data_IF_464649355617
#
_entry.id   IF_464649355617
#
_cell.length_a   1.000
_cell.length_b   1.000
_cell.length_c   1.000
_cell.angle_alpha   90.00
_cell.angle_beta   90.00
_cell.angle_gamma   90.00
#
_symmetry.space_group_name_H-M   'P 1'
#
loop_
_entity.id
_entity.type
_entity.pdbx_description
1 polymer ?
#
# COMPACT_ATOMS: atom_id res chain seq x y z
N UNK A 1 13.79 -8.23 42.53
CA UNK A 1 12.99 -6.74 41.79
C UNK A 1 11.59 -7.61 41.39
N UNK A 2 10.66 -7.17 41.91
CA UNK A 2 9.33 -7.47 42.16
C UNK A 2 8.27 -7.59 40.44
N UNK A 3 8.32 -8.39 40.27
CA UNK A 3 7.29 -8.68 39.21
C UNK A 3 6.06 -8.08 39.03
N UNK A 4 5.98 -7.46 39.60
CA UNK A 4 4.18 -7.19 39.84
C UNK A 4 4.20 -5.28 39.32
N UNK A 5 5.37 -4.82 38.95
CA UNK A 5 5.44 -3.39 38.64
C UNK A 5 5.76 -3.42 37.05
N UNK A 6 4.64 -4.32 36.44
CA UNK A 6 4.51 -3.60 34.90
C UNK A 6 3.64 -2.96 34.68
N UNK A 7 3.52 -1.43 34.95
CA UNK A 7 2.84 -0.53 35.03
C UNK A 7 2.42 -0.67 33.40
N UNK A 8 0.81 -1.45 33.03
CA UNK A 8 0.44 -1.09 31.62
C UNK A 8 0.97 0.07 30.96
N UNK A 9 2.06 0.32 30.38
CA UNK A 9 1.74 1.00 29.37
C UNK A 9 0.98 1.92 28.33
N UNK A 10 -0.26 2.81 28.50
CA UNK A 10 -1.73 2.91 28.73
C UNK A 10 -1.27 3.78 26.99
N UNK A 11 0.16 4.22 27.35
CA UNK A 11 -0.27 5.37 26.02
C UNK A 11 1.36 5.27 25.26
N UNK A 12 1.74 5.50 24.12
CA UNK A 12 2.93 5.47 23.34
C UNK A 12 3.15 6.87 22.84
N UNK A 13 4.09 7.62 22.97
CA UNK A 13 4.66 9.08 22.54
C UNK A 13 4.95 8.85 21.08
N UNK A 14 5.03 9.46 19.91
CA UNK A 14 5.00 9.24 18.51
C UNK A 14 6.21 10.55 18.31
N UNK A 15 7.30 10.25 18.09
CA UNK A 15 8.02 11.76 18.27
C UNK A 15 8.17 12.65 16.53
N UNK A 16 7.78 11.13 15.54
CA UNK A 16 7.29 11.78 14.26
C UNK A 16 8.45 12.64 13.85
N UNK A 17 8.14 14.28 13.49
CA UNK A 17 9.28 15.09 12.89
C UNK A 17 9.28 16.15 13.62
N UNK A 18 8.68 16.27 15.18
CA UNK A 18 8.95 17.17 16.37
C UNK A 18 10.04 18.04 16.82
N UNK A 19 11.25 17.46 15.86
CA UNK A 19 12.46 18.27 15.64
C UNK A 19 12.69 19.25 14.64
N UNK A 20 11.42 19.41 14.13
CA UNK A 20 11.56 20.38 13.36
C UNK A 20 9.88 21.22 12.89
N UNK A 21 9.53 21.65 13.75
CA UNK A 21 8.24 22.21 13.69
C UNK A 21 7.71 23.21 12.62
N UNK A 22 8.51 23.71 11.84
CA UNK A 22 8.28 24.28 10.72
C UNK A 22 8.06 22.96 10.17
N UNK A 23 8.32 22.38 9.50
CA UNK A 23 8.04 20.73 8.94
C UNK A 23 6.97 20.45 8.62
N UNK A 24 6.87 20.15 10.25
CA UNK A 24 5.67 19.79 10.59
C UNK A 24 4.11 20.42 9.87
N UNK A 25 4.34 21.73 9.74
CA UNK A 25 3.30 22.50 9.27
C UNK A 25 2.75 22.36 8.17
N UNK A 26 4.12 22.24 7.04
CA UNK A 26 3.88 22.02 5.96
C UNK A 26 3.84 20.51 5.45
N UNK A 27 4.09 19.84 6.52
CA UNK A 27 3.89 17.86 6.11
C UNK A 27 2.15 18.30 6.26
N UNK A 28 1.54 18.78 6.99
CA UNK A 28 0.15 18.51 7.79
C UNK A 28 -0.32 18.91 6.42
N UNK A 29 -0.09 19.93 5.51
CA UNK A 29 -1.11 20.62 4.61
C UNK A 29 -0.49 19.66 3.29
N UNK A 30 0.54 19.02 3.11
CA UNK A 30 0.63 18.16 2.32
C UNK A 30 0.21 16.90 1.89
N UNK A 31 0.34 16.27 3.19
CA UNK A 31 -0.42 15.26 3.99
C UNK A 31 -1.82 15.09 3.97
N UNK A 32 -2.78 15.87 4.11
CA UNK A 32 -4.21 16.41 3.75
C UNK A 32 -4.64 16.43 2.71
N UNK A 33 -3.54 17.16 1.36
CA UNK A 33 -3.79 17.18 -0.08
C UNK A 33 -3.80 16.02 -0.35
N UNK A 34 -2.86 15.33 -0.05
CA UNK A 34 -2.50 13.53 -0.58
C UNK A 34 -3.67 12.76 -0.41
N UNK A 35 -3.93 12.92 0.46
CA UNK A 35 -5.00 12.30 1.40
C UNK A 35 -6.91 12.45 0.64
N UNK A 36 -6.79 13.58 0.22
CA UNK A 36 -7.97 13.98 -0.03
C UNK A 36 -7.78 13.38 -1.74
N UNK A 37 -7.18 13.53 -2.36
CA UNK A 37 -6.94 12.80 -3.59
C UNK A 37 -6.67 11.71 -3.79
N UNK A 38 -6.35 10.71 -2.39
CA UNK A 38 -6.63 8.77 -2.79
C UNK A 38 -8.17 8.82 -2.13
N UNK A 39 -8.51 9.18 -0.85
CA UNK A 39 -10.19 9.42 -0.96
C UNK A 39 -11.23 9.76 -2.35
N UNK A 40 -10.79 10.88 -2.90
CA UNK A 40 -11.53 11.22 -4.05
C UNK A 40 -11.17 10.24 -5.17
N UNK A 41 -9.91 10.01 -5.70
CA UNK A 41 -9.57 9.71 -6.72
C UNK A 41 -9.82 7.76 -6.90
N UNK A 42 -9.50 7.35 -5.43
CA UNK A 42 -9.87 5.78 -5.26
C UNK A 42 -11.11 5.28 -5.12
N UNK A 43 -12.03 6.66 -4.34
CA UNK A 43 -13.31 6.29 -4.41
C UNK A 43 -14.07 6.14 -6.32
N UNK A 44 -13.58 7.49 -6.92
CA UNK A 44 -13.97 7.64 -8.33
C UNK A 44 -13.68 6.23 -9.08
N UNK A 45 -12.47 5.19 -8.71
CA UNK A 45 -11.70 4.00 -9.58
C UNK A 45 -13.02 3.58 -9.19
N UNK A 46 -13.20 3.29 -8.19
CA UNK A 46 -14.50 1.87 -7.23
C UNK A 46 -15.50 2.10 -8.17
N UNK A 47 -16.15 3.53 -7.79
CA UNK A 47 -17.59 3.43 -8.53
C UNK A 47 -17.52 3.41 -9.68
N UNK A 48 -16.36 3.78 -10.57
CA UNK A 48 -16.47 3.65 -12.07
C UNK A 48 -16.58 2.03 -12.56
N UNK A 49 -15.62 1.62 -11.31
CA UNK A 49 -15.52 0.29 -11.91
C UNK A 49 -16.63 -1.11 -11.79
N UNK A 50 -17.78 -0.15 -10.97
CA UNK A 50 -19.06 -0.83 -10.22
C UNK A 50 -19.74 -0.78 -11.37
N UNK A 51 -20.07 0.40 -11.81
CA UNK A 51 -21.27 1.04 -12.63
C UNK A 51 -21.07 1.22 -14.33
N UNK A 52 -19.84 1.17 -14.73
CA UNK A 52 -19.43 1.16 -15.93
C UNK A 52 -19.30 -0.94 -15.90
N UNK A 53 -20.30 -1.49 -17.24
CA UNK A 53 -20.14 -2.34 -17.41
C UNK A 53 -18.94 -2.62 -18.27
N UNK A 54 -18.25 -1.73 -19.11
CA UNK A 54 -17.16 -2.02 -20.40
C UNK A 54 -15.86 -2.36 -18.84
N UNK A 55 -16.19 -1.99 -17.62
CA UNK A 55 -15.33 -1.97 -16.70
C UNK A 55 -15.40 -3.55 -16.10
N UNK A 56 -16.08 -4.36 -16.27
CA UNK A 56 -16.25 -5.64 -15.59
C UNK A 56 -15.39 -6.45 -16.44
N UNK A 57 -13.80 -6.27 -16.19
CA UNK A 57 -12.88 -7.54 -16.44
C UNK A 57 -11.64 -7.69 -15.44
N UNK A 58 -11.32 -8.86 -15.30
CA UNK A 58 -10.36 -9.59 -14.33
C UNK A 58 -9.21 -7.98 -14.21
N UNK A 59 -8.43 -7.28 -15.08
CA UNK A 59 -7.60 -5.98 -14.55
C UNK A 59 -8.44 -5.28 -13.95
N UNK A 60 -9.76 -4.92 -14.00
CA UNK A 60 -10.72 -3.77 -13.45
C UNK A 60 -11.14 -4.59 -12.09
N UNK A 61 -11.29 -5.26 -11.91
CA UNK A 61 -11.44 -6.51 -10.81
C UNK A 61 -10.45 -6.20 -9.63
N UNK A 62 -8.91 -6.27 -10.00
CA UNK A 62 -8.14 -6.43 -8.97
C UNK A 62 -7.52 -4.49 -8.92
N UNK A 63 -8.04 -3.71 -10.11
CA UNK A 63 -7.77 -2.32 -9.78
C UNK A 63 -8.44 -1.70 -8.86
N UNK A 64 -10.05 -2.54 -8.70
CA UNK A 64 -10.74 -1.85 -7.39
C UNK A 64 -10.01 -2.46 -6.65
N UNK A 65 -9.83 -3.81 -6.42
CA UNK A 65 -9.12 -3.87 -5.40
C UNK A 65 -8.14 -3.64 -4.32
N UNK A 66 -6.73 -2.76 -5.30
CA UNK A 66 -6.05 -1.66 -4.93
C UNK A 66 -6.36 -0.82 -4.73
N UNK A 67 -7.73 0.16 -5.32
CA UNK A 67 -8.14 1.27 -4.84
C UNK A 67 -8.69 1.24 -3.57
N UNK A 68 -9.39 0.20 -3.09
CA UNK A 68 -9.76 -0.26 -1.68
C UNK A 68 -8.93 -0.70 -0.70
N UNK A 69 -7.91 -1.55 -0.91
CA UNK A 69 -6.63 -1.56 -0.03
C UNK A 69 -6.18 0.11 0.33
N UNK A 70 -6.14 0.66 -0.55
CA UNK A 70 -5.17 2.46 -0.95
C UNK A 70 -5.69 3.26 0.36
N UNK A 71 -7.71 3.71 0.19
CA UNK A 71 -8.50 3.75 0.74
C UNK A 71 -8.00 3.54 2.13
N UNK A 72 -8.45 1.91 2.99
CA UNK A 72 -7.97 1.45 3.80
C UNK A 72 -6.80 2.01 4.52
N UNK A 73 -5.72 1.85 3.40
CA UNK A 73 -4.44 2.19 4.32
C UNK A 73 -3.67 3.55 4.49
N UNK A 74 -4.50 4.14 3.89
CA UNK A 74 -3.72 5.73 4.10
C UNK A 74 -5.06 6.53 5.33
N UNK A 75 -6.10 5.80 5.38
CA UNK A 75 -6.70 6.03 6.50
C UNK A 75 -6.66 5.57 7.89
N UNK A 76 -5.84 4.17 7.72
CA UNK A 76 -5.36 3.68 9.19
C UNK A 76 -4.62 4.38 9.62
N UNK A 77 -3.67 5.34 8.93
CA UNK A 77 -2.46 6.12 9.30
C UNK A 77 -2.98 7.63 9.41
N UNK A 78 -3.04 8.56 8.26
CA UNK A 78 -3.29 9.77 8.52
C UNK A 78 -4.06 10.30 8.70
N UNK A 79 -5.55 10.28 9.57
CA UNK A 79 -6.04 10.91 10.78
C UNK A 79 -5.24 11.00 12.26
N UNK A 80 -4.30 9.63 12.31
CA UNK A 80 -3.78 9.93 13.35
C UNK A 80 -2.44 10.65 13.88
N UNK A 81 -1.79 10.73 12.25
CA UNK A 81 -0.76 11.23 11.79
C UNK A 81 -1.08 12.65 12.35
N UNK A 82 -2.41 13.42 10.97
CA UNK A 82 -2.86 14.83 11.17
C UNK A 82 -3.01 15.03 12.87
N UNK A 83 -3.62 14.54 13.40
CA UNK A 83 -4.34 14.89 14.84
C UNK A 83 -2.66 15.37 15.79
N UNK A 84 -1.32 14.29 15.27
CA UNK A 84 -0.12 14.43 16.10
C UNK A 84 0.76 15.45 15.52
N UNK A 85 0.40 15.99 13.85
CA UNK A 85 1.03 17.27 13.67
C UNK A 85 0.48 18.41 14.31
N UNK A 86 -0.71 18.61 14.45
CA UNK A 86 -1.59 19.64 14.97
C UNK A 86 -1.64 19.90 16.23
N UNK A 87 -1.73 18.92 16.79
CA UNK A 87 -1.68 18.44 18.24
C UNK A 87 -0.92 18.92 19.32
N UNK A 88 -0.25 19.53 20.37
CA UNK A 88 0.33 19.19 21.47
C UNK A 88 0.81 18.48 21.70
N UNK A 89 0.14 17.13 21.84
CA UNK A 89 0.19 15.85 22.63
C UNK A 89 0.48 14.99 21.39
N UNK A 90 1.70 14.65 21.48
CA UNK A 90 2.00 13.49 20.35
C UNK A 90 2.01 12.26 20.44
N UNK A 91 0.94 11.74 21.23
CA UNK A 91 0.39 10.38 21.62
C UNK A 91 -0.68 9.56 21.05
N UNK A 92 -0.02 8.24 20.97
CA UNK A 92 -1.54 7.28 21.18
C UNK A 92 -1.55 6.26 21.82
N UNK A 93 -2.75 5.82 22.23
CA UNK A 93 -3.15 4.65 22.89
C UNK A 93 -2.53 3.33 22.83
N UNK A 94 -1.88 2.52 23.71
CA UNK A 94 -1.40 1.27 23.66
C UNK A 94 -2.21 0.53 22.62
N UNK A 95 -3.86 0.32 22.57
CA UNK A 95 -4.79 -0.56 21.85
C UNK A 95 -4.83 0.52 20.33
N UNK A 96 -4.71 1.70 20.64
CA UNK A 96 -4.53 2.34 18.63
C UNK A 96 -3.34 2.13 17.91
N UNK A 97 -2.64 1.84 19.10
CA UNK A 97 -1.08 1.35 18.46
C UNK A 97 -1.08 -0.11 18.15
N UNK A 98 -1.64 -0.79 18.72
CA UNK A 98 -1.63 -2.40 18.53
C UNK A 98 -2.27 -2.47 17.32
N UNK A 99 -3.67 -1.67 16.66
CA UNK A 99 -4.39 -1.76 15.79
C UNK A 99 -3.62 -0.92 14.31
N UNK A 100 -3.17 0.05 14.83
CA UNK A 100 -2.06 0.48 13.49
C UNK A 100 -1.06 -0.54 13.57
N UNK A 101 -0.54 -1.35 14.00
CA UNK A 101 0.78 -1.92 13.46
C UNK A 101 0.00 -3.39 12.97
N UNK A 102 -0.95 -4.23 12.94
CA UNK A 102 -1.49 -5.15 12.48
C UNK A 102 -2.47 -4.75 11.40
N UNK A 103 -3.00 -3.85 11.43
CA UNK A 103 -3.75 -3.22 9.77
C UNK A 103 -2.32 -3.02 9.07
N UNK A 104 -1.50 -1.72 9.37
CA UNK A 104 -0.34 -1.70 8.75
C UNK A 104 0.17 -2.54 8.29
N UNK A 105 0.43 -4.03 8.98
CA UNK A 105 1.22 -4.96 8.19
C UNK A 105 0.20 -5.67 7.06
N UNK A 106 -0.47 -5.96 8.06
CA UNK A 106 -1.53 -6.44 7.02
C UNK A 106 -1.61 -6.02 5.73
N UNK A 107 -2.04 -5.08 5.41
CA UNK A 107 -2.34 -4.14 4.25
C UNK A 107 -1.30 -4.19 2.91
N UNK A 108 -0.21 -3.76 4.04
CA UNK A 108 0.99 -3.10 3.33
C UNK A 108 1.72 -5.12 2.66
N UNK A 109 0.76 -5.99 3.43
CA UNK A 109 1.20 -7.82 3.00
C UNK A 109 0.31 -7.85 1.36
N UNK A 110 -0.77 -7.31 1.88
CA UNK A 110 -2.03 -7.58 0.31
C UNK A 110 -1.70 -6.82 -0.71
N UNK A 111 -0.64 -5.20 -0.30
CA UNK A 111 -0.26 -4.60 -1.90
C UNK A 111 0.58 -5.81 -2.74
N UNK A 112 1.99 -5.88 -2.17
CA UNK A 112 3.01 -6.78 -1.89
C UNK A 112 2.41 -8.11 -3.37
N UNK A 113 1.61 -8.63 -2.64
CA UNK A 113 0.80 -10.02 -2.68
C UNK A 113 0.11 -9.52 -4.55
N UNK A 114 -0.74 -8.49 -4.17
CA UNK A 114 -1.55 -7.91 -5.04
C UNK A 114 -1.10 -7.62 -6.75
N UNK A 115 -0.07 -6.69 -6.31
CA UNK A 115 0.66 -6.49 -7.68
C UNK A 115 1.07 -7.62 -8.37
N UNK A 116 1.94 -8.62 -7.32
CA UNK A 116 2.00 -9.97 -8.43
C UNK A 116 1.30 -10.50 -8.83
N UNK A 117 -0.29 -10.77 -7.97
CA UNK A 117 -1.15 -11.06 -9.17
C UNK A 117 -1.83 -10.14 -10.50
N UNK A 118 -1.51 -8.83 -10.25
CA UNK A 118 -1.63 -7.73 -11.25
C UNK A 118 -0.55 -8.26 -12.48
N UNK A 119 1.11 -8.34 -12.29
CA UNK A 119 1.54 -8.74 -12.92
C UNK A 119 1.11 -10.02 -13.86
N UNK A 120 0.65 -11.27 -13.36
CA UNK A 120 -0.22 -12.59 -13.83
C UNK A 120 -0.76 -12.30 -14.80
N UNK A 121 -1.72 -11.07 -14.01
CA UNK A 121 -3.16 -10.94 -15.31
C UNK A 121 -2.44 -10.28 -16.45
N UNK A 122 -1.88 -8.98 -16.39
CA UNK A 122 -0.83 -8.69 -17.62
C UNK A 122 -0.40 -9.66 -18.67
N UNK A 123 0.45 -10.52 -17.43
CA UNK A 123 1.04 -11.76 -18.53
C UNK A 123 0.05 -12.29 -19.53
N UNK A 124 -0.35 -13.27 -18.68
CA UNK A 124 -1.78 -13.51 -19.30
C UNK A 124 -2.67 -12.84 -20.22
N UNK A 125 -2.81 -11.42 -20.36
CA UNK A 125 -3.26 -10.90 -21.43
C UNK A 125 -2.48 -10.55 -22.90
N UNK A 126 -1.55 -11.02 -22.59
CA UNK A 126 -0.53 -10.49 -23.41
C UNK A 126 -0.08 -11.61 -24.09
N UNK A 127 0.57 -12.59 -23.39
CA UNK A 127 1.46 -13.79 -24.01
C UNK A 127 0.50 -14.73 -23.90
N UNK A 128 -0.73 -14.34 -24.08
CA UNK A 128 -1.79 -15.89 -23.83
C UNK A 128 -3.78 -15.24 -24.51
N UNK A 129 -3.35 -14.02 -25.50
CA UNK A 129 -4.46 -13.43 -25.41
C UNK A 129 -6.03 -14.46 -25.82
N UNK A 130 -5.72 -15.65 -26.47
CA UNK A 130 -6.91 -16.66 -26.93
C UNK A 130 -7.11 -17.47 -25.95
N UNK A 131 -6.33 -17.16 -24.61
CA UNK A 131 -6.87 -18.03 -23.09
C UNK A 131 -7.59 -17.36 -22.34
N UNK A 132 -6.76 -15.54 -22.97
CA UNK A 132 -7.23 -14.82 -21.40
C UNK A 132 -8.39 -14.93 -20.29
N UNK A 133 -9.83 -15.29 -21.26
CA UNK A 133 -10.69 -15.03 -20.24
C UNK A 133 -11.32 -16.33 -19.69
N UNK A 134 -10.47 -17.39 -20.06
CA UNK A 134 -10.53 -19.20 -20.07
C UNK A 134 -9.64 -19.29 -18.60
N UNK A 135 -8.45 -17.91 -18.57
CA UNK A 135 -7.27 -18.48 -17.59
C UNK A 135 -7.85 -17.75 -16.67
N UNK A 136 -7.91 -16.89 -16.97
CA UNK A 136 -8.23 -15.50 -16.07
C UNK A 136 -10.10 -15.30 -15.39
N UNK A 137 -10.75 -16.56 -15.50
CA UNK A 137 -12.56 -16.69 -14.74
C UNK A 137 -12.52 -15.63 -13.94
N UNK A 138 -13.70 -15.27 -13.22
CA UNK A 138 -13.76 -14.67 -11.80
C UNK A 138 -13.70 -15.70 -10.90
N UNK A 139 -14.16 -17.23 -10.57
CA UNK A 139 -13.69 -17.64 -9.94
C UNK A 139 -12.24 -17.56 -9.71
N UNK A 140 -11.35 -18.06 -10.41
CA UNK A 140 -9.95 -17.86 -10.27
C UNK A 140 -9.33 -16.62 -9.63
N UNK A 141 -10.12 -15.37 -10.01
CA UNK A 141 -9.67 -13.92 -9.59
C UNK A 141 -10.40 -13.57 -8.08
N UNK A 142 -11.37 -14.31 -7.83
CA UNK A 142 -11.63 -14.25 -6.44
C UNK A 142 -11.13 -15.07 -5.63
N UNK A 143 -10.48 -16.26 -5.91
CA UNK A 143 -9.54 -17.54 -5.22
C UNK A 143 -8.56 -16.41 -4.87
N UNK A 144 -7.95 -15.94 -5.94
CA UNK A 144 -6.15 -15.03 -5.92
C UNK A 144 -6.67 -14.00 -4.87
N UNK A 145 -8.07 -13.10 -4.63
CA UNK A 145 -7.69 -12.28 -3.87
C UNK A 145 -8.30 -12.72 -2.73
N UNK A 146 -8.76 -13.40 -2.41
CA UNK A 146 -8.98 -14.44 -0.98
C UNK A 146 -8.00 -15.12 -0.60
N UNK A 147 -6.75 -15.89 -1.36
CA UNK A 147 -5.49 -16.03 -1.03
C UNK A 147 -4.42 -15.09 -0.30
N UNK A 148 -4.33 -13.74 -1.16
CA UNK A 148 -4.28 -12.88 -0.88
C UNK A 148 -4.35 -12.19 0.24
N UNK A 149 -5.59 -11.60 0.80
CA UNK A 149 -6.25 -11.38 1.95
C UNK A 149 -5.18 -12.33 2.72
N UNK A 150 -5.88 -13.77 2.86
CA UNK A 150 -5.79 -14.80 4.16
C UNK A 150 -3.70 -14.43 4.32
N UNK A 151 -3.41 -15.23 3.29
CA UNK A 151 -1.85 -15.14 3.87
C UNK A 151 -1.15 -13.65 4.30
N UNK A 152 -1.69 -12.63 3.66
CA UNK A 152 -0.93 -11.54 4.49
C UNK A 152 -2.01 -11.19 5.82
N UNK A 153 -3.04 -11.60 6.07
CA UNK A 153 -3.78 -11.48 7.30
C UNK A 153 -2.99 -12.63 8.33
N UNK A 154 -2.31 -13.52 7.77
CA UNK A 154 -1.81 -14.22 8.51
C UNK A 154 -0.27 -13.97 8.86
N UNK A 155 0.37 -13.77 8.06
CA UNK A 155 1.70 -13.00 8.01
C UNK A 155 1.63 -11.98 9.34
N UNK A 156 0.72 -11.05 9.41
CA UNK A 156 0.20 -9.77 10.02
C UNK A 156 0.40 -9.98 11.60
N UNK A 157 -0.58 -11.14 11.54
CA UNK A 157 -0.86 -11.78 13.10
C UNK A 157 0.21 -12.74 13.10
N UNK A 158 1.18 -13.64 12.63
CA UNK A 158 2.20 -13.48 13.26
C UNK A 158 3.37 -13.15 13.68
N UNK A 159 3.52 -11.49 12.86
CA UNK A 159 4.94 -10.74 13.41
C UNK A 159 4.19 -10.16 14.48
N UNK A 160 3.09 -9.44 14.27
CA UNK A 160 2.87 -8.15 15.20
C UNK A 160 2.63 -8.86 16.36
N UNK A 161 2.46 -10.50 16.51
CA UNK A 161 1.73 -10.52 17.91
C UNK A 161 3.31 -11.24 18.64
N UNK A 162 3.92 -11.65 18.16
CA UNK A 162 5.61 -11.47 18.12
C UNK A 162 5.99 -10.15 18.66
N UNK A 163 6.02 -9.44 18.11
CA UNK A 163 6.63 -7.76 17.98
C UNK A 163 5.86 -6.97 19.48
N UNK A 164 4.54 -7.48 19.69
CA UNK A 164 3.60 -6.84 20.88
C UNK A 164 3.89 -7.47 22.20
N UNK A 165 4.09 -8.62 22.05
CA UNK A 165 4.43 -9.46 23.27
C UNK A 165 6.04 -9.19 23.85
N UNK A 166 6.85 -8.32 23.25
CA UNK A 166 8.26 -7.87 23.62
C UNK A 166 7.93 -7.07 24.71
N UNK A 167 8.93 -7.54 26.35
CA UNK A 167 8.67 -6.34 26.94
C UNK A 167 9.30 -4.81 26.66
N UNK A 168 8.93 -4.12 26.90
CA UNK A 168 9.13 -3.04 26.48
C UNK A 168 10.00 -1.83 28.29
N UNK A 169 10.09 -2.83 29.35
CA UNK A 169 10.55 -1.99 30.60
C UNK A 169 10.33 -0.47 31.02
N UNK A 170 9.14 -0.67 30.41
CA UNK A 170 8.69 1.25 30.54
C UNK A 170 8.97 2.47 29.01
N UNK A 171 9.56 1.72 27.94
CA UNK A 171 9.94 2.71 27.21
C UNK A 171 8.82 2.60 26.55
N UNK A 172 8.55 3.91 25.99
CA UNK A 172 6.90 4.23 25.27
C UNK A 172 6.90 5.48 24.49
N UNK A 173 8.36 5.49 23.66
CA UNK A 173 8.45 6.72 22.69
C UNK A 173 9.25 5.84 22.11
N UNK A 174 8.23 6.20 20.46
CA UNK A 174 8.35 5.72 19.18
C UNK A 174 8.97 6.52 18.38
N UNK A 175 10.40 6.79 17.88
CA UNK A 175 10.79 7.67 17.20
C UNK A 175 10.15 7.23 15.76
N UNK A 176 8.97 7.40 15.31
CA UNK A 176 8.89 7.49 14.12
C UNK A 176 7.22 8.29 14.33
N UNK A 177 5.94 8.49 12.97
CA UNK A 177 5.22 9.20 13.05
C UNK A 177 3.75 8.24 13.24
N UNK A 178 4.43 7.11 13.25
CA UNK A 178 2.94 5.80 13.00
C UNK A 178 4.35 4.41 14.14
N UNK A 179 3.03 3.62 14.88
CA UNK A 179 3.84 2.62 15.03
C UNK A 179 4.20 1.33 14.12
N UNK A 180 5.01 1.43 13.92
CA UNK A 180 5.42 0.14 12.54
C UNK A 180 6.11 -0.99 13.45
N UNK A 181 6.48 -1.86 13.15
CA UNK A 181 6.97 -3.00 13.63
C UNK A 181 8.72 -2.23 13.88
N UNK A 182 9.40 -1.98 13.04
CA UNK A 182 11.04 -1.88 13.34
C UNK A 182 10.91 -0.74 14.65
N UNK A 183 10.06 0.29 14.79
CA UNK A 183 10.21 1.04 15.64
C UNK A 183 9.79 0.46 17.28
N UNK A 184 8.91 -0.62 16.87
CA UNK A 184 8.39 -1.67 18.05
C UNK A 184 9.09 -2.36 18.70
N UNK A 185 9.83 -2.91 17.93
CA UNK A 185 11.19 -3.66 18.12
C UNK A 185 12.55 -2.82 18.71
N UNK A 186 12.75 -1.80 18.50
CA UNK A 186 13.62 -0.87 18.90
C UNK A 186 13.60 -0.45 20.40
N UNK A 187 12.77 -0.19 21.34
CA UNK A 187 11.99 -0.33 22.22
C UNK A 187 12.05 -1.66 23.34
N UNK A 188 12.13 -2.38 22.40
CA UNK A 188 12.03 -4.20 23.50
C UNK A 188 13.45 -3.77 24.52
N UNK A 189 13.78 -4.31 25.64
CA UNK A 189 14.49 -4.58 26.66
C UNK A 189 14.93 -5.62 26.75
N UNK A 190 14.75 -6.75 25.71
CA UNK A 190 14.92 -8.20 25.83
C UNK A 190 16.27 -7.97 24.32
N UNK A 191 16.38 -9.59 24.21
CA UNK A 191 17.05 -10.15 22.61
C UNK A 191 15.87 -9.96 21.76
N UNK A 192 16.09 -9.32 20.90
CA UNK A 192 15.09 -9.47 19.50
C UNK A 192 15.28 -10.38 18.46
N UNK A 193 16.25 -10.71 18.50
CA UNK A 193 17.14 -11.89 17.37
C UNK A 193 15.98 -13.06 17.04
N UNK A 194 15.74 -13.45 17.89
CA UNK A 194 14.27 -14.08 17.39
C UNK A 194 13.08 -13.60 16.03
N UNK A 195 12.54 -12.69 16.85
CA UNK A 195 11.58 -11.81 16.42
C UNK A 195 12.25 -11.01 15.13
N UNK A 196 13.44 -10.25 14.79
CA UNK A 196 14.22 -9.88 13.52
C UNK A 196 14.51 -11.27 12.58
N UNK A 197 14.70 -12.39 12.61
CA UNK A 197 14.87 -13.45 12.26
C UNK A 197 13.84 -13.74 11.36
N UNK A 198 12.95 -13.92 12.22
CA UNK A 198 11.19 -13.75 12.08
C UNK A 198 10.59 -13.03 11.03
N UNK A 199 10.53 -11.62 11.17
CA UNK A 199 10.77 -10.53 9.83
C UNK A 199 11.49 -10.53 8.71
N UNK A 200 12.61 -11.63 8.61
CA UNK A 200 13.46 -11.55 7.88
C UNK A 200 13.32 -12.49 7.10
N UNK A 201 13.10 -13.81 7.84
CA UNK A 201 11.83 -14.92 6.72
C UNK A 201 11.11 -14.46 6.03
N UNK A 202 10.25 -14.09 7.15
CA UNK A 202 8.95 -13.55 6.22
C UNK A 202 8.59 -12.65 4.97
N UNK A 203 9.53 -11.66 5.34
CA UNK A 203 10.11 -10.40 4.51
C UNK A 203 10.67 -10.82 3.18
N UNK A 204 11.34 -12.12 3.08
CA UNK A 204 11.46 -12.83 2.17
C UNK A 204 10.34 -13.19 1.16
N UNK A 205 9.24 -14.16 1.62
CA UNK A 205 8.56 -14.76 1.22
C UNK A 205 7.19 -13.60 0.41
N UNK A 206 6.67 -12.41 1.86
CA UNK A 206 5.81 -11.82 1.37
C UNK A 206 6.37 -10.19 0.17
N UNK A 207 7.78 -10.25 0.65
CA UNK A 207 8.16 -9.23 -0.52
C UNK A 207 9.19 -9.54 -1.81
N UNK A 208 9.95 -10.04 -1.59
CA UNK A 208 10.99 -10.43 -2.36
C UNK A 208 10.64 -11.86 -3.43
N UNK A 209 9.58 -12.47 -3.10
CA UNK A 209 9.05 -13.96 -3.71
C UNK A 209 8.12 -13.34 -5.10
N UNK A 210 6.68 -12.38 -4.71
CA UNK A 210 6.28 -11.49 -5.26
C UNK A 210 6.94 -10.66 -6.34
N UNK A 211 8.10 -9.82 -5.63
CA UNK A 211 9.04 -8.94 -7.00
C UNK A 211 9.63 -9.81 -7.63
N UNK A 212 10.24 -10.93 -7.55
CA UNK A 212 10.57 -11.57 -8.32
C UNK A 212 9.90 -12.40 -9.44
N UNK A 213 8.32 -12.86 -9.20
CA UNK A 213 7.27 -12.80 -10.34
C UNK A 213 6.93 -12.07 -10.97
N UNK A 214 6.74 -10.97 -10.32
CA UNK A 214 6.52 -9.96 -11.09
C UNK A 214 7.54 -9.39 -12.45
N UNK A 215 9.41 -9.39 -11.67
CA UNK A 215 10.05 -9.74 -13.06
C UNK A 215 10.00 -10.81 -13.99
N UNK A 216 10.20 -11.77 -13.21
CA UNK A 216 9.58 -12.98 -14.26
C UNK A 216 8.41 -12.66 -15.40
N UNK A 217 7.61 -12.61 -15.33
CA UNK A 217 5.97 -12.21 -15.56
C UNK A 217 6.61 -10.90 -17.08
N UNK A 218 7.10 -10.19 -16.47
CA UNK A 218 7.29 -8.74 -17.26
C UNK A 218 8.76 -9.57 -17.87
N UNK A 219 9.59 -9.86 -17.89
CA UNK A 219 10.90 -10.24 -18.72
C UNK A 219 9.91 -11.30 -19.78
N UNK A 220 9.00 -12.17 -19.39
CA UNK A 220 8.11 -12.56 -20.73
C UNK A 220 7.65 -11.89 -21.78
N UNK A 221 6.46 -10.88 -21.18
CA UNK A 221 6.10 -9.90 -21.25
C UNK A 221 6.77 -9.18 -22.76
N UNK A 222 7.97 -8.55 -21.76
CA UNK A 222 8.82 -7.81 -22.96
C UNK A 222 9.09 -8.96 -24.03
N UNK A 223 10.02 -9.42 -24.05
CA UNK A 223 10.07 -10.83 -25.10
C UNK A 223 9.15 -11.22 -25.98
N UNK A 224 7.72 -11.01 -25.64
CA UNK A 224 6.75 -10.89 -26.34
C UNK A 224 5.97 -9.72 -27.50
N UNK A 225 6.56 -8.66 -26.61
CA UNK A 225 6.21 -7.76 -26.79
C UNK A 225 7.47 -7.11 -28.03
N UNK A 226 8.70 -7.09 -27.68
CA UNK A 226 9.73 -7.04 -29.01
C UNK A 226 9.32 -8.37 -30.19
N UNK A 227 8.53 -9.04 -30.52
CA UNK A 227 8.38 -9.91 -31.31
C UNK A 227 7.24 -9.83 -32.14
N UNK A 228 6.70 -8.99 -31.77
CA UNK A 228 5.60 -8.23 -32.26
C UNK A 228 5.54 -7.93 -33.08
N UNK A 229 4.90 -8.34 -34.60
CA UNK A 229 5.44 -7.72 -36.07
C UNK A 229 4.42 -6.06 -35.98
N UNK A 230 3.44 -5.62 -35.37
CA UNK A 230 2.74 -4.44 -34.92
C UNK A 230 3.35 -3.88 -34.39
N UNK A 231 3.54 -2.29 -34.55
CA UNK A 231 3.93 -1.51 -33.65
C UNK A 231 2.82 -1.29 -33.41
N UNK A 232 1.30 -1.03 -33.57
CA UNK A 232 0.40 -0.24 -33.02
C UNK A 232 0.17 -1.41 -31.79
N UNK A 233 0.22 -2.70 -31.87
CA UNK A 233 0.17 -3.71 -30.94
C UNK A 233 1.33 -3.68 -30.07
N UNK A 234 2.72 -3.14 -30.21
CA UNK A 234 3.45 -3.12 -29.25
C UNK A 234 3.16 -1.50 -28.76
N UNK A 235 2.85 -0.77 -29.43
CA UNK A 235 2.22 0.83 -28.05
C UNK A 235 1.41 0.56 -27.32
N UNK A 236 -0.25 -0.58 -27.71
CA UNK A 236 -0.96 -0.43 -26.83
C UNK A 236 -0.69 -1.33 -25.47
N UNK A 237 0.19 -2.68 -25.73
CA UNK A 237 0.70 -3.58 -24.57
C UNK A 237 1.78 -2.66 -23.85
N UNK A 238 2.69 -1.50 -24.12
CA UNK A 238 3.21 -0.87 -23.24
C UNK A 238 2.27 0.04 -22.55
N UNK A 239 1.38 0.84 -23.24
CA UNK A 239 0.61 2.12 -22.73
C UNK A 239 0.05 0.52 -21.43
N UNK A 240 -0.81 -0.20 -21.95
CA UNK A 240 -1.19 -1.11 -20.75
C UNK A 240 -0.28 -1.77 -19.32
N UNK A 241 1.23 -1.97 -19.77
CA UNK A 241 1.86 -2.60 -18.45
C UNK A 241 2.75 -1.24 -17.89
N UNK A 242 2.51 0.07 -18.43
CA UNK A 242 3.67 1.22 -18.45
C UNK A 242 2.68 1.55 -16.90
N UNK A 243 1.29 1.89 -16.78
CA UNK A 243 0.54 2.06 -15.16
C UNK A 243 1.11 1.03 -14.38
N UNK A 244 1.06 0.05 -14.40
CA UNK A 244 1.13 -1.25 -13.32
C UNK A 244 2.93 -1.09 -13.14
N UNK A 245 3.49 -0.86 -14.12
CA UNK A 245 5.28 -0.90 -13.64
C UNK A 245 5.54 0.45 -12.83
N UNK A 246 4.77 1.42 -13.74
CA UNK A 246 5.40 2.73 -12.54
C UNK A 246 4.64 2.67 -11.33
N UNK A 247 3.64 1.89 -10.55
CA UNK A 247 2.89 1.61 -9.51
C UNK A 247 4.37 0.51 -8.70
N UNK A 248 4.10 -0.49 -9.55
CA UNK A 248 5.97 -1.66 -9.20
C UNK A 248 6.88 -0.89 -8.48
N UNK A 249 7.46 0.05 -9.70
CA UNK A 249 8.47 0.54 -9.01
C UNK A 249 8.98 1.78 -8.00
N UNK A 250 7.80 2.56 -8.13
CA UNK A 250 7.25 3.47 -7.22
C UNK A 250 6.98 2.72 -5.94
N UNK A 251 6.33 1.36 -5.74
CA UNK A 251 6.41 0.98 -4.35
C UNK A 251 7.52 0.20 -4.32
N UNK A 252 8.28 -1.01 -4.36
CA UNK A 252 9.22 -1.64 -4.84
C UNK A 252 10.45 -1.19 -4.36
N UNK A 253 10.68 0.27 -5.42
CA UNK A 253 11.73 0.89 -5.24
C UNK A 253 12.12 1.52 -4.06
N UNK A 254 11.04 2.08 -3.29
CA UNK A 254 11.15 2.79 -2.11
C UNK A 254 11.29 1.84 -0.58
N UNK A 255 10.91 0.70 -0.91
CA UNK A 255 10.91 -0.23 0.01
C UNK A 255 12.89 -0.41 -0.22
N UNK A 256 13.14 -1.50 -1.63
CA UNK A 256 14.17 -1.92 -1.81
C UNK A 256 15.37 -0.61 -1.50
N UNK A 257 15.37 0.88 -1.36
CA UNK A 257 15.72 1.58 -1.24
C UNK A 257 16.06 1.69 0.70
N UNK A 258 14.89 1.45 1.10
CA UNK A 258 15.07 1.58 2.49
C UNK A 258 15.56 0.57 3.15
N UNK A 259 15.78 -0.78 2.70
CA UNK A 259 16.43 -2.05 3.35
C UNK A 259 17.74 -2.22 2.51
N UNK A 260 17.85 -1.33 1.86
CA UNK A 260 19.30 -1.96 1.24
C UNK A 260 20.21 -0.76 1.02
N UNK A 261 20.21 0.52 2.47
CA UNK A 261 20.80 1.13 2.72
C UNK A 261 22.18 0.28 3.40
N UNK A 262 23.34 0.35 3.17
CA UNK A 262 24.05 -0.35 3.98
C UNK A 262 24.47 0.57 5.19
N UNK A 263 24.55 0.14 6.10
CA UNK A 263 24.04 0.53 7.79
C UNK A 263 24.19 2.00 7.96
N UNK A 264 23.24 2.00 9.01
CA UNK A 264 22.85 3.63 9.48
C UNK A 264 23.40 5.14 9.24
N UNK A 265 23.61 4.81 7.59
CA UNK A 265 23.76 6.36 6.75
C UNK A 265 22.27 7.14 6.37
N UNK A 266 21.46 6.06 6.61
CA UNK A 266 20.06 7.12 6.10
C UNK A 266 20.22 7.90 7.77
N UNK A 267 19.83 9.12 7.79
CA UNK A 267 19.40 10.11 8.65
C UNK A 267 18.11 9.35 9.47
N UNK A 268 17.77 9.33 10.60
CA UNK A 268 16.18 9.15 11.20
C UNK A 268 15.13 9.51 9.97
N UNK A 269 15.37 10.78 9.68
CA UNK A 269 14.38 11.24 9.03
C UNK A 269 14.20 11.09 7.72
N UNK A 270 15.34 10.29 7.02
CA UNK A 270 14.91 9.82 5.67
C UNK A 270 14.03 8.79 5.61
N UNK A 271 14.28 7.78 6.84
CA UNK A 271 13.46 6.17 6.97
C UNK A 271 11.87 7.06 7.01
N UNK A 272 11.58 7.80 7.72
CA UNK A 272 10.54 8.20 7.96
C UNK A 272 9.60 9.28 6.83
N UNK A 273 10.71 9.88 5.84
CA UNK A 273 10.10 10.05 5.09
C UNK A 273 9.85 9.51 3.86
N UNK A 274 10.68 8.41 3.66
CA UNK A 274 10.34 7.38 2.35
C UNK A 274 8.99 6.40 2.86
N UNK A 275 8.65 6.30 4.40
CA UNK A 275 7.78 5.99 5.06
C UNK A 275 6.54 6.68 4.68
N UNK A 276 6.73 7.99 4.55
CA UNK A 276 5.39 8.97 4.25
C UNK A 276 5.22 8.59 2.82
N UNK A 277 6.39 8.56 2.08
CA UNK A 277 5.98 8.16 0.29
C UNK A 277 5.55 7.33 -0.28
N UNK A 278 5.56 5.93 0.33
CA UNK A 278 5.11 4.69 -0.09
C UNK A 278 3.49 4.42 0.98
N UNK A 279 3.36 5.01 1.55
CA UNK A 279 2.37 4.39 2.57
C UNK A 279 1.17 6.14 1.92
N UNK A 280 1.77 7.11 1.66
CA UNK A 280 0.92 8.07 1.62
C UNK A 280 0.64 8.32 0.24
N UNK A 281 2.14 8.69 -0.43
CA UNK A 281 2.34 9.66 -1.87
C UNK A 281 1.64 8.53 -3.05
N UNK A 282 2.19 7.35 -2.35
CA UNK A 282 2.11 6.34 -3.91
C UNK A 282 0.43 5.86 -4.20
N UNK A 283 -0.28 5.73 -2.88
CA UNK A 283 -1.29 5.13 -2.79
C UNK A 283 -2.27 6.85 -3.71
N UNK A 284 -1.62 8.00 -3.31
CA UNK A 284 -2.41 9.21 -3.93
C UNK A 284 -2.47 9.00 -5.73
N UNK A 285 -0.87 8.47 -6.38
CA UNK A 285 -0.79 8.44 -7.05
C UNK A 285 -1.75 7.55 -7.80
N UNK A 286 -1.93 6.47 -7.26
CA UNK A 286 -2.40 5.14 -8.05
C UNK A 286 -3.44 5.46 -9.31
N UNK A 287 -4.73 6.65 -8.77
CA UNK A 287 -5.58 6.90 -9.52
C UNK A 287 -5.34 7.27 -10.61
N UNK A 288 -4.55 8.27 -10.39
CA UNK A 288 -3.79 9.21 -11.33
C UNK A 288 -2.74 8.38 -12.62
N UNK A 289 -2.12 7.55 -12.16
CA UNK A 289 -1.34 6.49 -13.24
C UNK A 289 -2.33 5.36 -13.71
N UNK A 290 -3.05 5.25 -13.33
CA UNK A 290 -4.05 3.87 -14.04
C UNK A 290 -5.27 5.06 -14.88
N UNK A 291 -5.66 6.48 -14.52
CA UNK A 291 -6.51 6.92 -14.99
C UNK A 291 -5.83 7.72 -16.37
N UNK A 292 -5.59 8.10 -16.15
CA UNK A 292 -4.08 8.61 -17.41
C UNK A 292 -3.67 8.01 -18.61
N UNK A 293 -3.62 6.51 -18.31
CA UNK A 293 -2.82 5.91 -19.10
C UNK A 293 -4.13 5.06 -19.70
N UNK A 294 -5.15 4.91 -19.17
CA UNK A 294 -6.01 3.93 -19.56
C UNK A 294 -7.53 5.03 -20.41
N UNK A 295 -7.80 4.74 -21.50
CA UNK A 295 -9.03 5.43 -22.08
C UNK A 295 -9.90 5.58 -21.28
N UNK A 296 -10.36 3.65 -21.42
CA UNK A 296 -11.75 2.92 -20.87
C UNK A 296 -11.94 3.59 -19.38
N UNK A 297 -10.92 3.78 -18.21
CA UNK A 297 -10.90 4.14 -16.66
C UNK A 297 -11.60 6.09 -17.29
N UNK A 298 -10.66 6.43 -18.39
CA UNK A 298 -11.13 8.08 -18.54
C UNK A 298 -12.07 8.05 -19.16
N UNK A 299 -12.85 7.30 -19.71
CA UNK A 299 -14.30 7.30 -20.00
C UNK A 299 -15.64 6.99 -19.58
N UNK A 300 -15.12 5.91 -18.75
CA UNK A 300 -16.24 6.09 -17.47
C UNK A 300 -16.23 7.11 -16.32
N UNK A 301 -15.15 7.61 -16.03
CA UNK A 301 -15.08 8.65 -14.80
C UNK A 301 -15.96 9.87 -15.75
N UNK A 302 -15.91 10.28 -17.03
CA UNK A 302 -16.44 11.44 -17.29
C UNK A 302 -18.25 10.87 -17.63
N UNK A 303 -18.29 9.73 -17.91
CA UNK A 303 -19.84 9.26 -17.71
C UNK A 303 -20.34 9.16 -15.91
N UNK A 304 -19.45 9.21 -15.25
CA UNK A 304 -20.06 9.25 -13.72
C UNK A 304 -20.30 10.62 -13.72
N UNK A 305 -19.40 11.67 -14.00
CA UNK A 305 -19.33 13.11 -14.16
C UNK A 305 -20.54 13.44 -14.32
N UNK A 306 -20.88 13.30 -15.63
CA UNK A 306 -22.02 13.52 -16.36
C UNK A 306 -23.44 13.26 -15.51
N UNK A 307 -23.45 11.53 -15.25
CA UNK A 307 -24.26 11.44 -14.29
C UNK A 307 -24.28 12.30 -13.13
N UNK A 308 -23.66 12.76 -12.23
CA UNK A 308 -23.72 13.22 -11.05
C UNK A 308 -23.93 14.58 -11.42
N UNK A 309 -23.97 15.54 -12.58
CA UNK A 309 -24.50 16.86 -13.07
C UNK A 309 -25.79 16.48 -13.33
N UNK A 310 -26.05 15.56 -13.95
CA UNK A 310 -27.46 15.40 -14.20
C UNK A 310 -28.54 15.44 -12.88
N UNK A 311 -27.71 14.26 -11.98
CA UNK A 311 -29.03 14.37 -10.55
C UNK A 311 -28.23 15.75 -9.81
N UNK A 312 -27.59 16.18 -9.71
CA UNK A 312 -27.63 17.58 -8.69
C UNK A 312 -28.67 18.44 -9.66
N UNK A 313 -28.49 18.42 -10.70
CA UNK A 313 -29.61 19.76 -11.37
C UNK A 313 -31.21 18.95 -11.37
N UNK A 314 -31.50 17.64 -11.42
CA UNK A 314 -32.63 17.64 -11.30
C UNK A 314 -33.10 17.56 -9.65
N UNK A 315 -32.01 17.61 -8.88
CA UNK A 315 -32.80 17.95 -7.26
C UNK A 315 -32.57 19.63 -7.13
N UNK A 316 -32.18 20.35 -7.39
CA UNK A 316 -32.63 21.85 -7.62
C UNK A 316 -33.54 22.52 -8.18
N UNK A 317 -34.52 21.74 -9.08
CA UNK A 317 -35.48 22.15 -9.25
C UNK A 317 -36.79 21.74 -8.73
#
# INVERSE_FOLDING_TARGET
>A
MDPSNYSTLHVFILLGFSDHPHLEMILSGVVTFFYIITLVGNTAIILASLLDPHLHTPMYFFLRNLSFLDLCYTTSIVPQMLVNLWGPKKTISSVGCTVQLYVYMWLGSIECLLLAVMSYDRFTAICKPLHYFVIMNPRLCVKMIVMVWGISLANSVILCTLTVNLPRCGHNILDHFLCELPAMVRIACVDTTKVELSVFALGIVIVLTPLILILISYGYIAKTVLNMKSKAGQQKAVNTCGSHLTVVSLFYGSIIYLYLQPGNRASKDQGKFLTLFYTIITPSLNPLIYTLRNRDMKDALKKLMRFYHRFAKIRRN
#
